data_IF_855401965124
#
_entry.id   IF_855401965124
#
_cell.length_a   1.000
_cell.length_b   1.000
_cell.length_c   1.000
_cell.angle_alpha   90.00
_cell.angle_beta   90.00
_cell.angle_gamma   90.00
#
_symmetry.space_group_name_H-M   'P 1'
#
loop_
_entity.id
_entity.type
_entity.pdbx_description
1 polymer ?
#
# COMPACT_ATOMS: atom_id res chain seq x y z
N UNK A 1 35.86 25.21 6.34
CA UNK A 1 35.38 24.37 5.67
C UNK A 1 33.83 23.78 5.26
N UNK A 2 33.29 24.17 4.04
CA UNK A 2 32.48 24.48 3.99
C UNK A 2 31.52 22.86 3.23
N UNK A 3 30.41 22.50 4.15
CA UNK A 3 30.22 20.95 3.65
C UNK A 3 29.33 21.40 2.56
N UNK A 4 29.57 20.42 1.50
CA UNK A 4 28.96 19.92 0.57
C UNK A 4 27.91 20.39 -0.22
N UNK A 5 27.91 21.74 -1.32
CA UNK A 5 26.80 22.47 -2.11
C UNK A 5 25.83 21.08 -2.94
N UNK A 6 25.87 20.37 -2.61
CA UNK A 6 25.83 18.83 -3.75
C UNK A 6 24.49 19.05 -3.99
N UNK A 7 23.22 19.50 -3.40
CA UNK A 7 21.71 19.51 -3.64
C UNK A 7 21.50 20.64 -4.80
N UNK A 8 22.46 21.36 -5.37
CA UNK A 8 22.43 22.12 -6.48
C UNK A 8 22.23 21.82 -7.55
N UNK A 9 22.85 20.53 -7.91
CA UNK A 9 22.55 20.17 -9.38
C UNK A 9 21.28 20.78 -9.77
N UNK A 10 21.10 21.48 -10.75
CA UNK A 10 19.89 21.88 -11.26
C UNK A 10 19.51 20.92 -11.83
N UNK A 11 18.48 19.86 -11.73
CA UNK A 11 18.22 18.48 -12.45
C UNK A 11 16.85 19.14 -13.99
N UNK A 12 17.57 20.27 -13.94
CA UNK A 12 16.89 21.02 -14.81
C UNK A 12 16.74 20.23 -16.41
N UNK A 13 17.64 19.78 -16.64
CA UNK A 13 17.37 18.82 -18.04
C UNK A 13 16.63 17.60 -18.59
N UNK A 14 16.74 16.45 -17.16
CA UNK A 14 15.94 15.62 -17.26
C UNK A 14 14.55 15.86 -16.94
N UNK A 15 14.60 17.09 -15.83
CA UNK A 15 12.92 17.29 -16.02
C UNK A 15 12.85 18.40 -16.58
N UNK A 16 13.82 18.99 -18.01
CA UNK A 16 13.18 19.60 -19.15
C UNK A 16 11.71 19.22 -19.76
N UNK A 17 10.78 19.87 -19.40
CA UNK A 17 9.65 18.95 -20.44
C UNK A 17 9.89 19.18 -21.77
N UNK A 18 9.50 18.08 -22.17
CA UNK A 18 10.25 17.59 -23.98
C UNK A 18 9.36 18.82 -24.71
N UNK A 19 10.37 19.48 -25.70
CA UNK A 19 9.64 20.49 -26.07
C UNK A 19 8.24 20.44 -27.50
N UNK A 20 7.69 19.09 -27.18
CA UNK A 20 6.81 18.41 -28.06
C UNK A 20 5.56 18.55 -26.78
N UNK A 21 5.52 19.10 -25.22
CA UNK A 21 4.88 19.44 -24.50
C UNK A 21 5.30 20.62 -23.65
N UNK A 22 5.95 21.58 -24.35
CA UNK A 22 6.26 22.98 -23.54
C UNK A 22 5.65 23.67 -23.23
N UNK A 23 3.96 23.85 -23.90
CA UNK A 23 2.73 24.60 -23.39
C UNK A 23 1.94 24.16 -22.90
N UNK A 24 2.03 22.61 -22.57
CA UNK A 24 1.19 21.54 -21.47
C UNK A 24 1.71 22.10 -20.13
N UNK A 25 1.12 22.95 -19.39
CA UNK A 25 0.50 23.12 -18.22
C UNK A 25 0.80 21.81 -17.30
N UNK A 26 1.63 21.97 -15.78
CA UNK A 26 1.99 20.96 -14.99
C UNK A 26 0.93 20.06 -14.52
N UNK A 27 -0.15 21.09 -14.37
CA UNK A 27 -1.31 20.66 -14.08
C UNK A 27 -2.45 21.08 -15.07
N UNK A 28 -2.68 20.93 -16.03
CA UNK A 28 -4.14 20.34 -16.53
C UNK A 28 -4.95 19.71 -15.95
N UNK A 29 -6.17 20.79 -15.21
CA UNK A 29 -7.17 19.93 -14.69
C UNK A 29 -6.90 19.49 -12.45
N UNK A 30 -5.56 19.56 -12.52
CA UNK A 30 -5.59 18.91 -11.12
C UNK A 30 -5.61 17.19 -11.00
N UNK A 31 -4.87 16.63 -12.19
CA UNK A 31 -5.42 15.72 -12.77
C UNK A 31 -4.69 14.41 -11.53
N UNK A 32 -3.95 15.07 -10.35
CA UNK A 32 -3.93 14.37 -9.08
C UNK A 32 -5.70 13.94 -8.43
N UNK A 33 -6.77 14.15 -9.49
CA UNK A 33 -8.47 13.99 -8.75
C UNK A 33 -7.67 12.56 -8.26
N UNK A 34 -7.65 12.34 -6.66
CA UNK A 34 -7.92 11.31 -5.68
C UNK A 34 -9.23 10.67 -6.78
N UNK A 35 -8.49 9.49 -6.90
CA UNK A 35 -9.58 9.07 -7.92
C UNK A 35 -10.69 8.66 -7.24
N UNK A 36 -11.98 9.52 -8.09
CA UNK A 36 -13.32 9.69 -6.83
C UNK A 36 -13.41 7.95 -6.66
N UNK A 37 -13.48 8.30 -4.84
CA UNK A 37 -13.42 6.87 -4.30
C UNK A 37 -14.18 6.05 -4.91
N UNK A 38 -13.71 4.41 -5.81
CA UNK A 38 -14.61 3.83 -6.61
C UNK A 38 -16.16 3.95 -6.38
N UNK A 39 -17.26 3.77 -7.06
CA UNK A 39 -18.62 3.75 -6.42
C UNK A 39 -18.61 2.82 -5.56
N UNK A 40 -18.54 2.70 -4.42
CA UNK A 40 -18.71 1.55 -3.64
C UNK A 40 -19.54 0.39 -4.17
N UNK A 41 -18.70 -0.44 -4.77
CA UNK A 41 -19.51 -2.10 -5.56
C UNK A 41 -19.86 -2.16 -5.15
N UNK A 42 -21.48 -2.33 -4.73
CA UNK A 42 -22.55 -2.58 -4.38
C UNK A 42 -22.13 -4.17 -3.08
N UNK A 43 -21.14 -4.03 -2.31
CA UNK A 43 -20.59 -5.49 -1.75
C UNK A 43 -21.73 -6.67 -1.80
N UNK A 44 -22.24 -7.20 -3.13
CA UNK A 44 -22.56 -8.29 -2.45
C UNK A 44 -22.54 -9.12 -1.47
N UNK A 45 -21.15 -8.95 -0.96
CA UNK A 45 -20.02 -9.69 0.56
C UNK A 45 -20.44 -9.19 2.00
N UNK A 46 -20.79 -9.99 2.45
CA UNK A 46 -20.93 -9.52 4.12
C UNK A 46 -19.76 -9.24 4.63
N UNK A 47 -19.73 -7.99 5.54
CA UNK A 47 -18.33 -7.62 5.93
C UNK A 47 -18.75 -7.70 7.55
N UNK A 48 -17.90 -7.35 8.37
CA UNK A 48 -17.32 -7.32 9.76
C UNK A 48 -19.01 -6.21 10.50
N UNK A 49 -18.96 -5.83 9.83
CA UNK A 49 -20.45 -4.53 10.94
C UNK A 49 -21.73 -5.30 10.48
N UNK A 50 -21.94 -6.28 9.80
CA UNK A 50 -23.29 -7.24 9.30
C UNK A 50 -23.37 -8.11 10.42
N UNK A 51 -22.17 -8.74 11.74
CA UNK A 51 -22.36 -9.24 13.04
C UNK A 51 -23.34 -8.56 13.77
N UNK A 52 -23.81 -8.52 14.74
CA UNK A 52 -24.46 -8.29 15.78
C UNK A 52 -23.49 -9.38 17.23
N UNK A 53 -22.77 -8.56 18.25
CA UNK A 53 -23.01 -8.99 19.58
C UNK A 53 -24.10 -9.13 20.56
N UNK A 54 -24.32 -10.53 20.68
CA UNK A 54 -25.07 -10.94 21.46
C UNK A 54 -24.17 -11.33 23.14
N UNK A 55 -24.83 -10.27 24.16
CA UNK A 55 -24.24 -10.19 25.05
C UNK A 55 -24.37 -11.29 26.02
N UNK A 56 -26.02 -11.93 26.04
CA UNK A 56 -26.48 -12.69 26.57
C UNK A 56 -25.62 -14.17 26.71
N UNK A 57 -25.39 -14.42 25.13
CA UNK A 57 -24.61 -15.65 25.11
C UNK A 57 -23.02 -15.57 24.62
N UNK A 58 -22.95 -14.46 24.93
CA UNK A 58 -21.33 -13.97 24.25
C UNK A 58 -20.70 -14.39 22.88
N UNK A 59 -21.42 -14.39 21.82
CA UNK A 59 -21.24 -14.65 20.38
C UNK A 59 -21.87 -13.37 19.56
N UNK A 60 -21.54 -13.82 18.34
CA UNK A 60 -21.95 -12.71 17.23
C UNK A 60 -22.72 -13.58 16.62
N UNK A 61 -24.09 -13.31 16.15
CA UNK A 61 -24.81 -13.46 15.42
C UNK A 61 -24.91 -12.65 13.66
N UNK A 62 -24.95 -13.31 12.95
CA UNK A 62 -24.65 -13.03 11.81
C UNK A 62 -26.54 -12.18 11.30
N UNK A 63 -26.76 -11.85 10.01
CA UNK A 63 -27.78 -11.21 9.44
C UNK A 63 -29.36 -12.64 9.92
N UNK A 64 -28.67 -13.77 9.10
CA UNK A 64 -29.76 -14.72 8.75
C UNK A 64 -29.56 -15.68 10.38
N UNK A 65 -29.53 -14.89 11.68
CA UNK A 65 -29.99 -15.07 13.25
C UNK A 65 -28.34 -16.63 13.05
N UNK A 66 -27.75 -17.28 12.45
CA UNK A 66 -27.30 -17.95 12.96
C UNK A 66 -25.71 -17.12 13.80
N UNK A 67 -25.65 -18.26 15.05
CA UNK A 67 -24.19 -18.05 15.47
C UNK A 67 -23.10 -18.23 15.58
N UNK A 68 -21.99 -17.15 15.94
CA UNK A 68 -20.97 -17.53 15.91
C UNK A 68 -20.50 -17.84 17.28
N UNK A 69 -19.57 -18.72 17.58
CA UNK A 69 -19.26 -19.12 18.81
C UNK A 69 -17.47 -18.70 18.71
N UNK A 70 -16.94 -18.17 19.94
CA UNK A 70 -15.37 -18.03 19.57
C UNK A 70 -14.58 -19.11 19.65
N UNK A 71 -13.60 -19.13 18.97
CA UNK A 71 -12.78 -20.47 18.59
C UNK A 71 -11.79 -20.00 19.11
N UNK A 72 -11.32 -19.03 19.20
CA UNK A 72 -9.76 -19.12 19.87
C UNK A 72 -9.66 -17.19 19.85
N UNK A 73 -9.31 -17.45 21.08
CA UNK A 73 -8.77 -15.79 21.86
C UNK A 73 -7.63 -15.15 22.14
N UNK A 74 -6.99 -14.01 21.53
CA UNK A 74 -6.02 -13.65 21.37
C UNK A 74 -5.35 -14.05 20.14
N UNK A 75 -5.62 -14.37 18.80
CA UNK A 75 -4.80 -15.03 17.85
C UNK A 75 -3.89 -13.83 17.55
N UNK A 76 -2.47 -14.35 17.20
CA UNK A 76 -1.75 -13.34 16.35
C UNK A 76 -1.90 -13.22 14.90
N UNK A 77 -2.46 -12.72 14.33
CA UNK A 77 -2.03 -12.72 13.09
C UNK A 77 -1.25 -11.58 12.21
N UNK A 78 -0.10 -11.88 11.89
CA UNK A 78 0.61 -10.87 11.44
C UNK A 78 0.92 -9.83 12.77
N UNK A 79 0.20 -8.42 12.56
CA UNK A 79 0.73 -7.86 13.55
C UNK A 79 -0.21 -7.28 14.59
N UNK A 80 -1.81 -7.98 14.45
CA UNK A 80 -2.43 -7.60 14.98
C UNK A 80 -3.20 -8.82 16.01
N UNK A 81 -3.73 -8.88 16.63
CA UNK A 81 -4.54 -9.37 17.89
C UNK A 81 -5.54 -9.66 17.68
N UNK A 82 -6.15 -11.11 17.10
CA UNK A 82 -7.70 -11.13 17.27
C UNK A 82 -8.59 -12.14 17.88
N UNK A 83 -9.52 -11.97 18.20
CA UNK A 83 -10.63 -13.19 19.21
C UNK A 83 -11.40 -13.08 17.72
N UNK A 84 -10.97 -14.70 17.45
CA UNK A 84 -11.72 -15.82 16.63
C UNK A 84 -12.78 -16.34 16.67
N UNK A 85 -13.97 -16.10 16.15
CA UNK A 85 -15.46 -16.26 16.38
C UNK A 85 -15.94 -17.43 14.71
N UNK A 86 -16.66 -18.18 14.95
CA UNK A 86 -16.72 -19.04 13.58
C UNK A 86 -18.19 -19.99 14.19
N UNK A 87 -18.62 -19.63 13.17
CA UNK A 87 -20.35 -20.51 12.27
C UNK A 87 -19.84 -21.54 12.55
N UNK A 88 -21.25 -22.50 13.28
CA UNK A 88 -21.08 -23.94 12.89
C UNK A 88 -21.28 -24.26 11.34
N UNK A 89 -20.71 -25.21 10.33
CA UNK A 89 -20.27 -25.90 9.12
C UNK A 89 -22.04 -25.69 9.21
N UNK A 90 -22.70 -27.07 9.75
CA UNK A 90 -24.02 -27.42 8.76
C UNK A 90 -25.08 -26.24 9.37
N UNK A 91 -25.07 -25.36 9.73
CA UNK A 91 -25.62 -23.71 9.90
C UNK A 91 -25.15 -23.32 8.29
N UNK A 92 -24.07 -22.91 7.93
CA UNK A 92 -23.72 -22.28 6.75
C UNK A 92 -23.73 -22.97 5.49
N UNK A 93 -23.96 -24.11 5.38
CA UNK A 93 -24.23 -25.00 4.16
C UNK A 93 -25.53 -25.26 3.55
N UNK A 94 -26.44 -24.85 4.38
CA UNK A 94 -27.86 -24.58 3.79
C UNK A 94 -28.69 -23.34 4.15
N UNK A 95 -27.60 -22.54 4.02
CA UNK A 95 -27.86 -20.90 4.80
C UNK A 95 -28.30 -20.72 3.02
N UNK A 96 -29.52 -19.68 2.67
CA UNK A 96 -29.84 -19.21 1.37
C UNK A 96 -28.96 -17.67 0.91
N UNK A 97 -28.51 -16.93 2.10
CA UNK A 97 -27.13 -16.32 1.83
C UNK A 97 -26.27 -16.46 1.77
N UNK A 98 -25.63 -18.04 1.68
CA UNK A 98 -24.29 -18.73 1.31
C UNK A 98 -23.04 -18.08 0.96
N UNK A 99 -23.56 -17.95 -0.93
CA UNK A 99 -22.91 -17.10 -1.58
C UNK A 99 -22.42 -15.69 -1.33
N UNK A 100 -23.74 -14.84 -0.14
CA UNK A 100 -23.09 -13.28 0.36
C UNK A 100 -22.21 -13.68 1.52
N UNK A 101 -22.30 -14.68 1.95
CA UNK A 101 -21.14 -15.00 3.15
C UNK A 101 -19.94 -15.80 3.17
N UNK A 102 -20.01 -16.68 2.25
CA UNK A 102 -18.99 -17.36 1.81
C UNK A 102 -18.66 -17.30 0.41
N UNK A 103 -17.48 -16.46 -0.41
CA UNK A 103 -17.27 -16.18 -1.51
C UNK A 103 -16.70 -17.70 -1.78
N UNK A 104 -16.02 -18.32 -1.26
CA UNK A 104 -15.11 -19.83 -1.97
C UNK A 104 -16.65 -21.02 -1.56
N UNK A 105 -16.99 -22.03 -2.53
CA UNK A 105 -17.68 -23.28 -2.49
C UNK A 105 -16.84 -23.99 -1.32
N UNK A 106 -15.68 -24.09 -1.52
CA UNK A 106 -15.08 -25.34 -0.56
C UNK A 106 -14.89 -24.49 1.28
N UNK A 107 -15.25 -23.28 1.29
CA UNK A 107 -15.64 -22.74 2.51
C UNK A 107 -16.76 -23.42 3.00
N UNK A 108 -16.65 -24.07 4.72
CA UNK A 108 -17.48 -24.75 5.51
C UNK A 108 -18.70 -23.85 6.26
N UNK A 109 -17.67 -23.06 6.52
CA UNK A 109 -17.73 -22.20 7.83
C UNK A 109 -17.25 -20.74 7.98
N UNK A 110 -18.67 -19.51 8.24
CA UNK A 110 -18.16 -18.03 8.12
C UNK A 110 -17.07 -18.13 9.39
N UNK A 111 -15.60 -17.36 9.25
CA UNK A 111 -15.35 -16.62 10.10
C UNK A 111 -15.04 -15.26 10.23
N UNK A 112 -15.16 -15.10 11.79
CA UNK A 112 -15.45 -13.80 12.06
C UNK A 112 -14.23 -13.42 13.07
N UNK A 113 -13.05 -12.34 12.31
CA UNK A 113 -12.14 -11.72 13.39
C UNK A 113 -12.14 -10.63 13.58
N UNK A 114 -12.20 -10.57 15.07
CA UNK A 114 -12.76 -9.17 15.94
C UNK A 114 -11.14 -9.01 16.23
N UNK A 115 -10.51 -7.34 16.12
CA UNK A 115 -8.87 -7.19 16.58
C UNK A 115 -9.44 -6.34 18.12
N UNK A 116 -8.65 -7.23 19.03
CA UNK A 116 -8.48 -6.62 20.18
C UNK A 116 -8.02 -5.25 20.57
N UNK A 117 -8.65 -4.25 20.75
CA UNK A 117 -8.23 -2.74 20.75
C UNK A 117 -6.60 -2.42 21.43
N UNK A 118 -6.72 -3.43 23.02
CA UNK A 118 -5.41 -3.26 23.28
C UNK A 118 -4.35 -3.96 22.76
N UNK A 119 -4.16 -4.70 20.94
CA UNK A 119 -3.45 -4.94 20.02
C UNK A 119 -2.41 -4.22 19.34
N UNK A 120 -3.62 -2.56 19.21
CA UNK A 120 -2.87 -1.70 18.55
C UNK A 120 -1.68 -1.17 19.58
N UNK A 121 -1.06 -1.32 20.61
CA UNK A 121 -0.41 -0.82 21.25
C UNK A 121 1.09 -0.84 20.49
N UNK A 122 1.53 -2.45 20.41
CA UNK A 122 2.55 -3.42 20.16
C UNK A 122 3.38 -3.19 18.92
N UNK A 123 2.46 -3.04 18.31
CA UNK A 123 2.86 -2.46 16.64
C UNK A 123 2.58 -1.04 16.41
N UNK A 124 3.53 -0.25 16.45
CA UNK A 124 4.02 1.08 15.62
C UNK A 124 3.49 0.67 14.76
N UNK A 125 2.31 0.76 13.70
CA UNK A 125 2.61 0.82 12.26
C UNK A 125 3.13 1.91 11.64
N UNK A 126 4.60 1.64 11.57
CA UNK A 126 5.62 1.93 10.50
C UNK A 126 5.10 3.23 9.10
N UNK A 127 4.03 2.28 8.97
CA UNK A 127 3.22 2.92 7.59
C UNK A 127 2.17 4.32 8.26
N UNK A 128 1.84 3.84 9.04
CA UNK A 128 1.20 4.99 9.74
C UNK A 128 1.22 6.52 10.41
N UNK A 129 2.95 5.80 11.09
CA UNK A 129 3.45 7.00 11.18
C UNK A 129 3.95 7.73 10.04
N UNK A 130 4.16 6.82 8.92
CA UNK A 130 4.81 7.23 7.30
C UNK A 130 3.64 8.32 6.88
N UNK A 131 2.38 7.48 7.37
CA UNK A 131 1.37 8.48 6.59
C UNK A 131 0.74 9.76 7.05
N UNK A 132 1.13 9.75 8.43
CA UNK A 132 1.15 11.00 9.37
C UNK A 132 1.90 12.04 8.67
N UNK A 133 3.50 11.67 9.09
CA UNK A 133 4.49 12.38 8.71
C UNK A 133 3.77 12.96 7.02
N UNK A 134 3.50 11.91 6.44
CA UNK A 134 3.62 13.05 4.83
C UNK A 134 2.22 13.68 5.03
N UNK A 135 1.33 13.62 5.73
CA UNK A 135 0.22 14.34 5.66
C UNK A 135 0.57 16.00 6.22
N UNK A 136 1.45 16.04 6.77
CA UNK A 136 1.84 17.41 7.65
C UNK A 136 2.17 18.38 6.22
N UNK A 137 2.03 19.46 6.53
CA UNK A 137 2.14 20.60 5.60
C UNK A 137 3.45 20.48 5.08
N UNK A 138 4.55 20.18 5.29
CA UNK A 138 5.77 20.48 5.57
C UNK A 138 6.47 18.86 4.86
N UNK A 139 5.59 17.76 5.22
CA UNK A 139 5.79 16.01 4.42
C UNK A 139 5.09 16.59 3.21
N UNK A 140 4.28 16.80 3.20
CA UNK A 140 4.11 17.32 1.32
C UNK A 140 4.57 18.08 0.52
N UNK A 141 4.93 19.14 1.14
CA UNK A 141 6.15 19.97 0.75
C UNK A 141 7.19 19.16 0.05
N UNK A 142 7.98 18.41 0.90
CA UNK A 142 9.18 17.67 0.62
C UNK A 142 8.90 16.16 -0.27
N UNK A 143 7.57 15.77 -0.80
CA UNK A 143 7.24 14.21 -0.69
C UNK A 143 6.78 14.97 -2.43
N UNK A 144 6.05 16.06 -2.41
CA UNK A 144 6.11 16.36 -3.45
C UNK A 144 7.33 16.83 -4.86
N UNK A 145 8.36 16.84 -4.12
CA UNK A 145 9.83 16.54 -4.61
C UNK A 145 10.17 15.59 -5.24
N UNK A 146 9.18 14.24 -4.85
CA UNK A 146 9.74 12.83 -5.59
C UNK A 146 9.17 12.79 -7.27
N UNK A 147 8.23 13.48 -7.87
CA UNK A 147 8.55 13.67 -8.82
C UNK A 147 9.49 13.82 -9.58
N UNK A 148 10.17 14.71 -9.27
CA UNK A 148 11.22 16.04 -10.05
C UNK A 148 12.83 14.62 -9.58
N UNK A 149 12.90 14.98 -8.61
CA UNK A 149 14.08 14.04 -7.96
C UNK A 149 14.08 12.40 -8.30
N UNK A 150 13.08 11.87 -7.84
CA UNK A 150 12.84 10.64 -7.40
C UNK A 150 12.47 9.93 -8.59
N UNK A 151 11.51 10.32 -9.54
CA UNK A 151 11.03 9.06 -10.17
C UNK A 151 11.68 9.48 -11.55
N UNK A 152 12.35 10.39 -12.43
CA UNK A 152 13.08 10.21 -13.52
C UNK A 152 14.12 9.17 -13.09
N UNK A 153 14.47 9.24 -12.15
CA UNK A 153 16.05 8.07 -11.98
C UNK A 153 15.64 6.73 -11.91
N UNK A 154 13.82 6.32 -11.59
CA UNK A 154 13.79 4.88 -11.36
C UNK A 154 12.94 4.97 -13.43
N UNK A 155 12.40 5.87 -13.78
CA UNK A 155 11.79 5.61 -14.93
C UNK A 155 13.62 5.41 -16.00
N UNK A 156 14.38 6.32 -15.70
CA UNK A 156 15.52 5.76 -16.58
C UNK A 156 16.00 4.83 -16.25
N UNK A 157 15.81 3.96 -15.31
CA UNK A 157 16.43 2.46 -15.00
C UNK A 157 15.53 1.42 -15.39
N UNK A 158 14.10 2.13 -15.46
CA UNK A 158 13.52 1.07 -15.72
C UNK A 158 13.32 1.03 -17.52
N UNK A 159 13.10 2.08 -18.14
CA UNK A 159 12.95 2.35 -19.29
C UNK A 159 13.84 2.00 -20.41
N UNK A 160 14.85 3.27 -20.14
CA UNK A 160 16.45 3.30 -20.56
C UNK A 160 16.91 1.75 -20.16
N UNK A 161 17.52 1.87 -19.55
CA UNK A 161 18.13 0.65 -18.65
C UNK A 161 17.22 -0.77 -19.16
N UNK A 162 16.07 -0.90 -18.98
CA UNK A 162 15.04 -1.96 -19.16
C UNK A 162 15.91 -2.83 -17.92
N UNK A 163 15.47 -2.25 -16.68
CA UNK A 163 15.46 -2.84 -15.29
C UNK A 163 14.19 -2.99 -14.75
N UNK A 164 12.72 -3.98 -14.99
CA UNK A 164 11.68 -3.76 -14.93
C UNK A 164 11.56 -4.64 -13.51
N UNK A 165 12.17 -5.66 -13.35
CA UNK A 165 12.38 -6.64 -12.54
C UNK A 165 14.01 -7.63 -12.38
N UNK A 166 14.37 -7.54 -10.80
CA UNK A 166 16.04 -8.17 -11.07
C UNK A 166 15.27 -9.53 -11.53
N UNK A 167 16.80 -10.02 -11.46
CA UNK A 167 17.13 -10.89 -12.62
C UNK A 167 17.99 -11.69 -11.30
N UNK A 168 18.40 -11.39 -10.04
CA UNK A 168 19.51 -12.34 -9.21
C UNK A 168 18.20 -12.92 -8.39
N UNK A 169 18.63 -13.75 -7.49
CA UNK A 169 18.25 -14.71 -6.53
C UNK A 169 19.17 -14.15 -5.22
N UNK A 170 18.15 -13.70 -3.99
CA UNK A 170 19.27 -13.42 -2.86
C UNK A 170 19.57 -11.51 -2.68
N UNK A 171 18.89 -11.41 -1.59
CA UNK A 171 19.75 -9.90 -0.91
C UNK A 171 20.66 -9.35 -1.67
N UNK A 172 21.96 -10.30 -1.10
CA UNK A 172 23.14 -9.65 -1.24
C UNK A 172 23.75 -9.60 -3.01
N UNK A 173 22.99 -10.01 -3.98
CA UNK A 173 23.17 -10.31 -5.46
C UNK A 173 22.11 -9.57 -6.19
N UNK A 174 21.08 -8.40 -5.27
CA UNK A 174 19.75 -7.58 -5.41
C UNK A 174 20.50 -6.76 -5.57
N UNK A 175 21.19 -6.40 -4.41
CA UNK A 175 21.87 -5.44 -3.71
C UNK A 175 22.69 -4.83 -5.25
N UNK A 176 24.20 -5.53 -4.90
CA UNK A 176 25.36 -5.42 -6.16
C UNK A 176 24.36 -5.13 -7.51
N UNK A 177 23.60 -5.61 -7.73
CA UNK A 177 22.53 -5.28 -9.37
C UNK A 177 22.38 -4.29 -9.06
N UNK A 178 21.17 -3.44 -7.79
CA UNK A 178 20.81 -2.25 -8.18
C UNK A 178 21.74 -1.42 -7.91
N UNK A 179 23.06 -1.76 -7.17
CA UNK A 179 23.73 -0.68 -6.93
C UNK A 179 24.53 -0.38 -8.57
N UNK A 180 24.93 -1.29 -9.26
CA UNK A 180 25.96 -1.71 -10.57
C UNK A 180 24.20 -0.72 -11.47
N UNK A 181 23.33 -0.57 -11.51
CA UNK A 181 22.17 -0.35 -12.34
C UNK A 181 22.19 1.27 -12.01
N UNK A 182 22.35 1.97 -10.39
CA UNK A 182 22.38 3.17 -10.04
C UNK A 182 23.41 4.15 -10.41
N UNK A 183 24.74 3.15 -10.61
CA UNK A 183 26.39 3.76 -10.65
C UNK A 183 26.30 4.39 -12.33
N UNK A 184 25.62 3.13 -13.26
CA UNK A 184 25.66 3.50 -14.71
C UNK A 184 24.48 4.68 -14.77
N UNK A 185 23.41 5.08 -14.14
CA UNK A 185 22.56 6.45 -14.08
C UNK A 185 23.10 7.38 -14.22
N UNK A 186 24.18 7.76 -13.05
CA UNK A 186 24.91 8.30 -12.35
C UNK A 186 26.00 8.55 -13.13
N UNK A 187 26.53 7.73 -13.82
CA UNK A 187 27.92 8.14 -14.98
C UNK A 187 27.08 9.08 -16.19
N UNK A 188 25.77 8.13 -16.59
CA UNK A 188 24.95 9.03 -17.40
C UNK A 188 25.07 10.47 -17.20
N UNK A 189 24.23 10.38 -15.57
CA UNK A 189 24.16 11.85 -15.13
C UNK A 189 25.53 12.69 -15.33
N UNK A 190 26.29 12.44 -15.04
CA UNK A 190 27.96 12.91 -14.71
C UNK A 190 28.23 13.65 -16.30
N UNK A 191 28.15 12.28 -17.51
CA UNK A 191 28.98 12.99 -18.77
C UNK A 191 27.39 13.54 -19.46
N UNK A 192 26.85 13.53 -19.03
CA UNK A 192 25.30 14.62 -19.91
C UNK A 192 25.14 16.22 -19.28
N UNK A 193 25.70 16.37 -17.90
CA UNK A 193 25.66 17.47 -17.18
C UNK A 193 26.75 18.10 -16.65
N UNK A 194 27.52 16.80 -16.06
CA UNK A 194 29.03 17.48 -15.40
C UNK A 194 30.47 18.52 -16.02
N UNK A 195 30.10 18.54 -17.52
CA UNK A 195 30.83 19.26 -17.95
C UNK A 195 30.26 20.99 -18.53
N UNK A 196 29.10 20.82 -17.98
CA UNK A 196 28.07 22.18 -17.55
C UNK A 196 28.53 23.28 -16.62
N UNK A 197 29.12 22.80 -15.42
CA UNK A 197 29.75 23.30 -14.43
C UNK A 197 31.53 23.74 -14.41
#
# INVERSE_FOLDING_TARGET
MPFMNWLRIKSIHLCKRDIRFADRDRFKDGINHRKPKRPVHNRNIFTNDDFSWDHKRQCFVCKNRKMLKRKARAQRIRNIIYDMYRAKSDGCFVCPLRLKYLPMPETQARYLLVPLEHAKEESINLIEKMKAKIDTLKGRRIYSKRLVIVEPVFANIRTQKRLDRFTLRTRVKVDIQWKLFALVHNIEKIAGYGMVY
#
